data_IF_979933944966
#
_entry.id   IF_979933944966
#
_cell.length_a   1.000
_cell.length_b   1.000
_cell.length_c   1.000
_cell.angle_alpha   90.00
_cell.angle_beta   90.00
_cell.angle_gamma   90.00
#
_symmetry.space_group_name_H-M   'P 1'
#
loop_
_entity.id
_entity.type
_entity.pdbx_description
1 polymer ?
#
# COMPACT_ATOMS: atom_id res chain seq x y z
N UNK A 1 13.15 9.39 -9.89
CA UNK A 1 11.14 9.20 -9.51
C UNK A 1 10.61 7.94 -9.55
N UNK A 2 10.88 7.12 -10.75
CA UNK A 2 9.86 5.64 -10.39
C UNK A 2 11.40 4.89 -9.42
N UNK A 3 12.53 5.15 -9.00
CA UNK A 3 13.46 5.02 -8.33
C UNK A 3 12.91 4.92 -6.85
N UNK A 4 11.97 5.25 -5.96
CA UNK A 4 10.97 6.10 -5.07
C UNK A 4 10.50 4.64 -4.61
N UNK A 5 9.39 3.97 -5.58
CA UNK A 5 8.92 2.62 -5.10
C UNK A 5 9.93 1.97 -4.53
N UNK A 6 9.71 1.04 -3.76
CA UNK A 6 10.48 -0.25 -3.84
C UNK A 6 9.73 -1.49 -4.91
N UNK A 7 10.43 -2.83 -5.65
CA UNK A 7 9.46 -3.29 -5.97
C UNK A 7 8.90 -4.22 -5.23
N UNK A 8 8.22 -4.54 -5.62
CA UNK A 8 6.79 -5.40 -5.08
C UNK A 8 7.42 -6.64 -5.59
N UNK A 9 7.85 -7.55 -4.10
CA UNK A 9 8.08 -9.13 -5.39
C UNK A 9 6.69 -9.94 -5.18
N UNK A 10 5.69 -9.75 -5.10
CA UNK A 10 4.29 -10.68 -5.13
C UNK A 10 4.42 -10.17 -6.99
N UNK A 11 4.44 -9.08 -7.36
CA UNK A 11 3.95 -8.70 -8.59
C UNK A 11 5.05 -9.15 -9.46
N UNK A 12 6.46 -8.57 -9.36
CA UNK A 12 7.61 -9.50 -9.84
C UNK A 12 7.34 -10.96 -10.14
N UNK A 13 7.25 -11.43 -9.55
CA UNK A 13 6.95 -13.03 -9.37
C UNK A 13 5.22 -13.45 -10.71
N UNK A 14 4.34 -12.55 -10.26
CA UNK A 14 3.85 -12.70 -11.70
C UNK A 14 3.97 -12.58 -12.86
N UNK A 15 4.84 -11.67 -12.88
CA UNK A 15 5.28 -11.25 -14.14
C UNK A 15 6.27 -12.21 -14.62
N UNK A 16 7.33 -12.38 -13.97
CA UNK A 16 8.39 -13.35 -13.88
C UNK A 16 7.96 -14.93 -14.67
N UNK A 17 6.57 -15.21 -13.89
CA UNK A 17 6.08 -16.18 -14.20
C UNK A 17 5.47 -16.50 -16.28
N UNK A 18 5.73 -15.37 -16.95
CA UNK A 18 5.08 -15.15 -17.75
C UNK A 18 5.88 -15.54 -19.08
N UNK A 19 5.17 -16.79 -20.06
CA UNK A 19 5.85 -17.41 -21.05
C UNK A 19 6.37 -16.77 -22.11
N UNK A 20 7.83 -16.91 -23.14
CA UNK A 20 7.99 -15.93 -23.95
C UNK A 20 6.99 -16.41 -25.18
N UNK A 21 6.30 -15.48 -25.75
CA UNK A 21 5.47 -16.12 -26.63
C UNK A 21 6.40 -17.02 -28.06
N UNK A 22 7.37 -16.57 -28.51
CA UNK A 22 8.09 -17.57 -29.22
C UNK A 22 8.80 -18.46 -28.62
N UNK A 23 9.65 -18.57 -27.69
CA UNK A 23 10.29 -19.94 -26.86
C UNK A 23 9.59 -20.02 -25.05
N UNK A 24 8.13 -20.74 -25.24
CA UNK A 24 7.72 -20.83 -24.34
C UNK A 24 8.26 -21.75 -23.41
N UNK A 25 9.55 -22.01 -23.03
CA UNK A 25 10.55 -22.64 -21.92
C UNK A 25 11.42 -21.73 -21.90
N UNK A 26 11.28 -20.63 -21.63
CA UNK A 26 12.27 -19.26 -21.02
C UNK A 26 10.41 -17.69 -21.07
N UNK A 27 10.84 -17.63 -19.70
CA UNK A 27 10.19 -16.07 -19.50
C UNK A 27 10.18 -15.36 -20.39
N UNK A 28 9.51 -14.50 -20.89
CA UNK A 28 9.65 -13.23 -21.44
C UNK A 28 10.59 -12.19 -20.57
N UNK A 29 10.47 -11.84 -19.21
CA UNK A 29 10.90 -11.04 -18.75
C UNK A 29 12.00 -11.49 -18.01
N UNK A 30 13.21 -12.08 -18.37
CA UNK A 30 14.08 -12.87 -17.44
C UNK A 30 14.56 -11.71 -16.13
N UNK A 31 15.15 -10.67 -16.60
CA UNK A 31 15.68 -9.74 -15.42
C UNK A 31 14.37 -9.40 -14.32
N UNK A 32 13.33 -10.40 -14.39
CA UNK A 32 12.40 -10.26 -13.40
C UNK A 32 12.84 -11.58 -12.40
N UNK A 33 12.65 -12.83 -13.18
CA UNK A 33 13.14 -13.51 -12.69
C UNK A 33 14.67 -13.77 -12.03
N UNK A 34 15.13 -13.17 -12.61
CA UNK A 34 16.76 -12.93 -11.70
C UNK A 34 16.56 -11.92 -10.42
N UNK A 35 16.04 -11.30 -11.08
CA UNK A 35 15.49 -10.49 -9.52
C UNK A 35 14.64 -11.07 -8.42
N UNK A 36 14.10 -12.06 -8.86
CA UNK A 36 13.35 -13.30 -7.94
C UNK A 36 14.17 -14.01 -7.35
N UNK A 37 15.16 -14.14 -7.80
CA UNK A 37 16.57 -15.35 -7.40
C UNK A 37 17.56 -14.34 -6.67
N UNK A 38 17.50 -13.03 -6.52
CA UNK A 38 18.51 -12.19 -5.69
C UNK A 38 17.88 -11.58 -4.71
N UNK A 39 16.82 -11.55 -4.53
CA UNK A 39 15.89 -10.79 -3.82
C UNK A 39 15.45 -11.80 -2.56
N UNK A 40 15.77 -12.69 -2.34
CA UNK A 40 15.16 -13.55 -1.45
C UNK A 40 16.14 -12.74 0.12
N UNK A 41 14.72 -12.52 1.03
CA UNK A 41 15.34 -12.07 2.83
C UNK A 41 16.03 -13.43 3.68
N UNK A 42 16.91 -13.16 4.33
CA UNK A 42 17.94 -14.35 5.32
C UNK A 42 17.04 -15.23 5.89
N UNK A 43 15.62 -14.90 6.18
CA UNK A 43 14.74 -15.64 6.73
C UNK A 43 13.91 -16.68 5.73
N UNK A 44 14.24 -16.82 4.27
CA UNK A 44 13.69 -17.49 3.13
C UNK A 44 12.28 -16.73 2.72
N UNK A 45 11.54 -15.79 2.93
CA UNK A 45 10.58 -15.14 3.02
C UNK A 45 11.18 -13.96 1.57
N UNK A 46 10.03 -13.91 0.96
CA UNK A 46 10.51 -12.35 -0.31
C UNK A 46 9.33 -11.41 0.14
N UNK A 47 9.67 -10.03 -0.19
CA UNK A 47 8.71 -9.08 0.21
C UNK A 47 9.41 -8.15 1.51
N UNK A 48 8.73 -7.79 2.13
CA UNK A 48 9.21 -6.37 3.33
C UNK A 48 9.59 -6.98 4.42
N UNK A 49 10.61 -6.74 5.09
CA UNK A 49 11.75 -7.19 6.00
C UNK A 49 10.61 -7.17 7.62
N UNK A 50 9.81 -6.12 7.74
CA UNK A 50 9.10 -6.54 8.45
C UNK A 50 7.78 -7.52 8.53
N UNK A 51 8.20 -9.19 8.91
CA UNK A 51 7.29 -10.03 8.41
C UNK A 51 5.91 -9.82 8.97
N UNK A 52 5.34 -9.42 8.07
CA UNK A 52 3.99 -9.34 8.29
C UNK A 52 2.71 -10.47 7.44
N UNK A 53 1.71 -10.26 7.10
CA UNK A 53 0.86 -11.18 6.45
C UNK A 53 1.53 -11.03 5.43
N UNK A 54 1.62 -9.84 4.50
CA UNK A 54 1.99 -9.59 2.86
C UNK A 54 3.32 -10.53 2.55
N UNK A 55 4.01 -11.41 3.30
CA UNK A 55 5.29 -11.49 3.16
C UNK A 55 4.72 -13.30 2.84
N UNK A 56 3.11 -13.52 2.95
CA UNK A 56 3.04 -15.21 2.76
C UNK A 56 2.74 -15.24 1.41
N UNK A 57 1.81 -14.17 0.70
CA UNK A 57 1.74 -13.99 -0.87
C UNK A 57 2.69 -13.96 -1.77
N UNK A 58 4.06 -13.21 -1.14
CA UNK A 58 5.27 -12.73 -1.67
C UNK A 58 6.06 -14.14 -1.91
N UNK A 59 5.66 -14.29 -0.99
CA UNK A 59 6.99 -15.77 -0.60
C UNK A 59 6.43 -16.70 -2.03
N UNK A 60 5.23 -17.02 -1.16
CA UNK A 60 4.23 -17.93 -2.09
C UNK A 60 4.62 -18.24 -3.90
N UNK A 61 3.98 -16.41 -4.09
CA UNK A 61 4.25 -16.24 -5.46
C UNK A 61 6.34 -16.14 -6.40
N UNK A 62 6.45 -15.76 -5.16
CA UNK A 62 8.32 -16.24 -5.52
C UNK A 62 8.98 -17.67 -5.79
N UNK A 63 8.01 -18.88 -4.79
CA UNK A 63 8.21 -19.97 -4.89
C UNK A 63 7.84 -20.67 -6.35
N UNK A 64 6.62 -19.97 -6.92
CA UNK A 64 5.74 -20.62 -7.86
C UNK A 64 6.43 -19.78 -9.33
N UNK A 65 6.90 -18.48 -8.68
CA UNK A 65 7.99 -18.51 -10.34
C UNK A 65 9.18 -18.97 -10.30
N UNK A 66 9.75 -19.69 -9.32
CA UNK A 66 11.26 -20.12 -9.70
C UNK A 66 10.60 -21.76 -9.96
N UNK A 67 9.84 -22.14 -8.91
CA UNK A 67 9.32 -23.53 -9.75
C UNK A 67 8.75 -23.65 -11.41
N UNK A 68 8.25 -22.16 -11.72
CA UNK A 68 7.81 -22.62 -12.74
C UNK A 68 8.71 -22.75 -14.21
N UNK A 69 9.90 -21.68 -13.89
CA UNK A 69 10.84 -22.23 -14.37
C UNK A 69 12.79 -23.12 -14.24
N UNK A 70 11.96 -24.09 -13.12
CA UNK A 70 12.78 -25.30 -12.47
C UNK A 70 13.91 -24.36 -12.15
N UNK A 71 14.12 -23.46 -11.60
CA UNK A 71 15.06 -22.65 -11.32
C UNK A 71 14.76 -22.18 -9.75
N UNK A 72 16.16 -22.32 -8.63
CA UNK A 72 16.37 -21.93 -7.39
C UNK A 72 15.80 -22.69 -6.53
N UNK A 73 16.26 -23.82 -6.50
CA UNK A 73 15.81 -25.22 -5.50
C UNK A 73 16.27 -24.83 -3.90
N UNK A 74 17.24 -24.22 -4.04
CA UNK A 74 17.73 -23.70 -2.37
C UNK A 74 16.50 -22.47 -2.01
N UNK A 75 16.70 -21.66 -3.27
CA UNK A 75 15.42 -20.40 -2.65
C UNK A 75 14.39 -20.82 -2.54
N UNK A 76 13.88 -21.89 -2.89
CA UNK A 76 12.16 -22.79 -2.75
C UNK A 76 12.37 -23.33 -1.74
N UNK A 77 13.46 -24.27 -1.02
CA UNK A 77 13.52 -25.23 -0.04
C UNK A 77 13.55 -24.23 1.27
N UNK A 78 14.19 -22.78 1.15
CA UNK A 78 14.08 -21.92 2.37
C UNK A 78 12.61 -20.90 2.22
N UNK A 79 12.16 -20.65 1.35
CA UNK A 79 10.65 -20.27 1.72
C UNK A 79 9.65 -21.33 1.87
N UNK A 80 9.77 -22.15 1.37
CA UNK A 80 8.75 -23.46 1.85
C UNK A 80 9.12 -23.38 3.26
N UNK A 81 10.17 -23.35 4.39
CA UNK A 81 10.52 -23.45 5.62
C UNK A 81 10.10 -22.20 6.12
N UNK A 82 10.63 -21.15 5.72
CA UNK A 82 9.59 -19.11 5.89
C UNK A 82 8.18 -20.24 6.07
N UNK A 83 7.46 -20.47 4.93
CA UNK A 83 5.77 -20.19 5.19
C UNK A 83 5.54 -21.34 6.03
N UNK A 84 5.96 -22.83 6.43
CA UNK A 84 5.76 -24.00 7.48
C UNK A 84 6.02 -22.97 8.85
N UNK A 85 6.98 -22.21 9.11
CA UNK A 85 7.55 -21.91 10.62
C UNK A 85 6.36 -20.45 10.62
N UNK A 86 6.18 -19.91 9.71
CA UNK A 86 5.36 -18.53 9.69
C UNK A 86 4.07 -18.41 9.68
N UNK A 87 3.15 -19.22 8.87
CA UNK A 87 2.05 -19.06 8.37
C UNK A 87 1.07 -19.10 9.71
N UNK A 88 1.04 -19.72 10.54
CA UNK A 88 -0.07 -20.07 11.69
C UNK A 88 0.27 -18.73 12.66
N UNK A 89 1.49 -17.86 12.98
CA UNK A 89 2.13 -17.26 13.60
C UNK A 89 1.21 -16.12 13.00
N UNK A 90 1.56 -15.88 11.94
CA UNK A 90 1.10 -14.51 11.34
C UNK A 90 -0.38 -14.28 11.39
N UNK A 91 -1.17 -15.92 10.80
CA UNK A 91 -2.64 -15.85 10.76
C UNK A 91 -3.28 -15.35 12.28
N UNK A 92 -2.81 -15.70 13.08
CA UNK A 92 -3.48 -15.87 14.85
C UNK A 92 -3.42 -14.34 14.97
N UNK A 93 -2.00 -13.61 14.71
CA UNK A 93 -1.86 -12.11 15.22
C UNK A 93 -2.95 -11.13 14.73
N UNK A 94 -3.49 -11.55 13.43
CA UNK A 94 -4.94 -10.85 12.63
C UNK A 94 -6.26 -11.68 13.82
N UNK A 95 -6.00 -11.34 15.22
CA UNK A 95 -7.27 -11.87 15.88
C UNK A 95 -8.36 -10.87 15.63
N UNK A 96 -9.31 -11.65 14.34
CA UNK A 96 -10.42 -11.14 14.39
C UNK A 96 -10.63 -10.19 12.50
N UNK A 97 -10.19 -10.08 12.12
CA UNK A 97 -10.18 -9.55 10.44
C UNK A 97 -8.73 -9.89 9.75
N UNK A 98 -9.21 -10.83 8.80
CA UNK A 98 -8.27 -11.05 7.98
C UNK A 98 -8.59 -9.96 6.78
N UNK A 99 -7.88 -9.49 6.32
CA UNK A 99 -8.22 -7.95 4.94
C UNK A 99 -9.12 -8.85 4.19
N UNK A 100 -9.25 -8.55 3.30
CA UNK A 100 -10.66 -9.05 1.75
C UNK A 100 -9.05 -9.30 1.14
N UNK A 101 -8.39 -8.40 0.77
CA UNK A 101 -7.14 -8.82 -0.50
C UNK A 101 -6.92 -10.72 -0.21
N UNK A 102 -6.22 -10.44 0.89
CA UNK A 102 -5.44 -11.60 1.68
C UNK A 102 -6.54 -12.94 1.62
N UNK A 103 -7.70 -12.42 2.02
CA UNK A 103 -8.59 -13.82 2.00
C UNK A 103 -8.34 -14.20 0.63
N UNK A 104 -8.51 -13.48 -0.31
CA UNK A 104 -8.61 -13.89 -1.68
C UNK A 104 -7.01 -14.33 -2.03
N UNK A 105 -6.28 -13.49 -2.18
CA UNK A 105 -4.85 -13.71 -2.94
C UNK A 105 -4.24 -15.02 -2.02
N UNK A 106 -4.28 -15.08 -0.67
CA UNK A 106 -3.38 -16.46 -0.51
C UNK A 106 -4.04 -17.66 -0.82
N UNK A 107 -5.42 -17.78 -0.43
CA UNK A 107 -5.78 -19.34 -1.23
C UNK A 107 -5.62 -19.20 -2.42
N UNK A 108 -5.73 -18.49 -3.56
CA UNK A 108 -5.77 -18.71 -4.86
C UNK A 108 -4.17 -18.86 -5.10
N UNK A 109 -3.32 -18.54 -4.32
CA UNK A 109 -1.94 -18.86 -4.16
C UNK A 109 -1.43 -20.21 -3.99
N UNK A 110 -1.77 -20.61 -3.21
CA UNK A 110 -1.64 -22.14 -2.55
C UNK A 110 -2.46 -22.87 -3.42
N UNK A 111 -3.46 -22.54 -3.92
CA UNK A 111 -4.03 -23.63 -4.95
C UNK A 111 -2.86 -23.60 -6.41
N UNK A 112 -2.71 -22.59 -6.49
CA UNK A 112 -1.58 -22.10 -7.71
C UNK A 112 -0.11 -22.98 -7.65
N UNK A 113 -0.06 -23.16 -6.24
CA UNK A 113 1.32 -23.46 -5.81
C UNK A 113 1.22 -25.38 -6.08
N UNK A 114 -0.23 -25.54 -5.61
CA UNK A 114 -0.24 -27.30 -5.57
C UNK A 114 -0.21 -27.81 -7.22
N UNK A 115 -0.79 -26.83 -8.12
CA UNK A 115 -1.39 -27.11 -9.25
C UNK A 115 -0.02 -26.75 -10.03
N UNK A 116 1.33 -26.40 -9.42
CA UNK A 116 2.71 -26.35 -10.01
C UNK A 116 3.83 -27.11 -9.10
N UNK A 117 3.25 -28.28 -8.94
CA UNK A 117 3.62 -29.15 -8.19
C UNK A 117 4.06 -28.73 -6.77
N UNK A 118 4.17 -28.16 -6.05
CA UNK A 118 4.91 -27.54 -4.56
C UNK A 118 3.61 -28.27 -3.61
N UNK A 119 4.47 -29.11 -2.81
CA UNK A 119 3.63 -29.09 -1.36
C UNK A 119 4.02 -28.07 -0.43
N UNK A 120 3.59 -27.17 -0.25
CA UNK A 120 3.58 -25.95 0.75
C UNK A 120 2.94 -26.65 2.26
N UNK A 121 2.14 -27.63 2.25
CA UNK A 121 1.14 -28.07 3.79
C UNK A 121 0.96 -29.60 3.11
N UNK A 122 2.17 -30.30 3.56
CA UNK A 122 1.95 -31.95 3.25
C UNK A 122 1.29 -32.95 3.97
N UNK A 123 0.71 -31.71 5.10
CA UNK A 123 0.24 -32.81 6.65
C UNK A 123 -1.30 -32.20 6.03
N UNK A 124 -1.72 -31.10 5.38
CA UNK A 124 -3.10 -30.68 5.25
C UNK A 124 -2.38 -28.98 6.03
N UNK A 125 -3.95 -28.19 6.18
CA UNK A 125 -4.12 -27.03 6.34
C UNK A 125 -4.34 -26.94 7.61
N UNK A 126 -3.84 -25.58 8.33
CA UNK A 126 -3.91 -25.48 9.82
C UNK A 126 -5.49 -24.44 9.60
N UNK A 127 -5.94 -24.95 11.07
CA UNK A 127 -7.34 -24.13 11.00
C UNK A 127 -7.41 -23.13 10.78
N UNK A 128 -6.32 -22.14 11.22
CA UNK A 128 -5.63 -20.65 10.56
C UNK A 128 -6.11 -20.50 9.13
N UNK A 129 -5.37 -21.35 8.70
CA UNK A 129 -5.41 -21.27 6.80
C UNK A 129 -7.51 -21.93 6.33
N UNK A 130 -7.58 -22.86 7.02
CA UNK A 130 -8.93 -23.05 6.86
C UNK A 130 -9.92 -21.90 6.94
N UNK A 131 -9.57 -20.95 8.09
CA UNK A 131 -10.74 -19.87 8.42
C UNK A 131 -10.10 -18.60 7.56
N UNK A 132 -9.03 -18.86 6.54
CA UNK A 132 -9.07 -17.87 5.38
C UNK A 132 -9.84 -18.67 4.06
N UNK A 133 -9.69 -19.55 3.91
CA UNK A 133 -10.41 -19.99 3.03
C UNK A 133 -12.05 -20.22 2.99
N UNK A 134 -12.92 -20.50 4.49
CA UNK A 134 -13.80 -19.55 4.34
C UNK A 134 -14.08 -18.30 4.54
N UNK A 135 -13.37 -17.76 5.08
CA UNK A 135 -13.58 -16.31 4.64
C UNK A 135 -13.53 -15.74 3.09
N UNK A 136 -12.72 -16.24 2.15
CA UNK A 136 -12.78 -16.43 0.83
C UNK A 136 -13.96 -17.32 0.01
N UNK A 137 -14.51 -17.77 0.36
CA UNK A 137 -16.18 -18.41 0.59
C UNK A 137 -17.37 -17.22 0.69
N UNK A 138 -17.38 -16.51 1.67
CA UNK A 138 -17.93 -15.99 2.36
C UNK A 138 -17.62 -14.68 1.13
N UNK A 139 -16.76 -14.41 0.73
CA UNK A 139 -16.45 -12.98 -0.01
C UNK A 139 -17.28 -13.56 -1.21
N UNK A 140 -17.05 -15.00 -1.63
CA UNK A 140 -17.42 -14.92 -3.37
C UNK A 140 -19.05 -14.76 -3.37
N UNK A 141 -19.54 -15.97 -2.38
CA UNK A 141 -20.82 -15.74 -1.73
C UNK A 141 -21.94 -14.30 -2.26
N UNK A 142 -20.83 -13.99 -1.23
CA UNK A 142 -21.76 -12.28 -1.02
C UNK A 142 -21.93 -11.49 -2.61
N UNK A 143 -20.53 -11.43 -3.38
CA UNK A 143 -21.00 -11.28 -4.70
C UNK A 143 -21.59 -11.60 -5.19
N UNK A 144 -21.77 -12.88 -5.31
CA UNK A 144 -23.03 -13.24 -6.13
C UNK A 144 -24.52 -13.18 -5.94
N UNK A 145 -24.45 -12.73 -4.61
CA UNK A 145 -25.84 -12.31 -4.30
C UNK A 145 -26.30 -10.79 -3.59
N UNK A 146 -25.05 -9.99 -4.09
CA UNK A 146 -25.08 -8.53 -3.98
C UNK A 146 -25.50 -8.20 -5.79
N UNK A 147 -26.74 -7.44 -5.71
CA UNK A 147 -26.98 -6.82 -6.95
C UNK A 147 -26.12 -5.10 -6.67
N UNK A 148 -25.59 -4.77 -6.05
CA UNK A 148 -24.51 -3.73 -5.72
C UNK A 148 -23.33 -3.85 -5.43
N UNK A 149 -22.92 -2.71 -6.33
CA UNK A 149 -20.83 -2.33 -6.43
C UNK A 149 -20.33 -2.09 -5.27
N UNK A 150 -20.65 -2.38 -4.01
CA UNK A 150 -20.31 -2.32 -2.83
C UNK A 150 -18.70 -2.45 -2.54
N UNK A 151 -17.96 -3.56 -2.97
CA UNK A 151 -16.61 -3.73 -3.02
C UNK A 151 -15.65 -3.37 -4.48
N UNK A 152 -14.76 -3.88 -4.01
CA UNK A 152 -13.55 -4.02 -5.01
C UNK A 152 -13.88 -4.80 -6.16
N UNK A 153 -13.84 -4.91 -7.08
CA UNK A 153 -14.28 -5.56 -8.12
C UNK A 153 -13.01 -7.20 -8.13
N UNK A 154 -13.82 -8.19 -8.22
CA UNK A 154 -13.06 -9.39 -8.20
C UNK A 154 -11.98 -9.80 -9.25
N UNK A 155 -11.94 -9.03 -10.36
CA UNK A 155 -11.18 -8.88 -11.39
C UNK A 155 -9.67 -7.93 -11.51
N UNK A 156 -10.15 -7.62 -9.78
CA UNK A 156 -8.94 -7.18 -9.66
C UNK A 156 -7.94 -7.99 -8.90
N UNK A 157 -8.50 -8.77 -8.67
CA UNK A 157 -7.43 -10.37 -7.86
C UNK A 157 -7.39 -11.07 -9.12
N UNK A 158 -7.72 -11.16 -10.21
CA UNK A 158 -7.81 -12.02 -11.65
C UNK A 158 -6.19 -12.95 -11.26
N UNK A 159 -5.61 -13.14 -10.76
CA UNK A 159 -4.75 -13.74 -10.90
C UNK A 159 -4.46 -14.82 -9.79
N UNK A 160 -5.99 -14.37 -8.72
CA UNK A 160 -5.81 -15.31 -7.54
C UNK A 160 -7.10 -16.11 -8.01
N UNK A 161 -8.41 -15.71 -8.34
CA UNK A 161 -9.28 -16.31 -8.91
C UNK A 161 -9.17 -17.81 -9.53
N UNK A 162 -10.19 -18.74 -9.02
CA UNK A 162 -10.61 -19.85 -9.59
C UNK A 162 -10.54 -19.88 -11.08
N UNK A 163 -10.20 -21.02 -12.04
CA UNK A 163 -10.75 -20.91 -12.89
C UNK A 163 -12.06 -20.71 -13.26
N UNK A 164 -13.32 -20.96 -13.13
CA UNK A 164 -14.93 -20.21 -13.30
C UNK A 164 -14.66 -19.08 -13.78
N UNK A 165 -13.79 -17.99 -12.77
CA UNK A 165 -14.40 -16.52 -12.90
C UNK A 165 -13.41 -15.99 -14.05
N UNK A 166 -12.24 -16.88 -14.43
CA UNK A 166 -11.52 -16.74 -15.65
C UNK A 166 -11.97 -17.07 -17.38
N UNK A 167 -13.35 -18.19 -17.29
CA UNK A 167 -13.52 -18.21 -18.35
C UNK A 167 -13.90 -17.29 -19.38
N UNK A 168 -14.84 -16.29 -19.01
CA UNK A 168 -15.68 -15.26 -20.06
C UNK A 168 -14.42 -13.71 -20.05
N UNK A 169 -13.69 -14.16 -21.04
CA UNK A 169 -12.62 -12.72 -21.12
C UNK A 169 -12.92 -11.59 -21.18
N UNK A 170 -14.24 -11.40 -21.57
CA UNK A 170 -15.05 -9.73 -21.91
C UNK A 170 -14.90 -9.37 -20.57
N UNK A 171 -15.55 -10.35 -19.54
CA UNK A 171 -15.47 -9.93 -18.00
C UNK A 171 -14.88 -8.93 -17.44
N UNK A 172 -13.57 -9.38 -17.66
CA UNK A 172 -12.19 -8.91 -16.78
C UNK A 172 -11.88 -7.60 -17.98
N UNK A 173 -11.51 -8.04 -19.36
CA UNK A 173 -11.11 -6.69 -20.13
C UNK A 173 -12.08 -5.78 -20.27
N UNK A 174 -13.23 -5.55 -19.95
CA UNK A 174 -13.99 -4.74 -19.17
C UNK A 174 -13.14 -3.51 -18.02
N UNK A 175 -12.55 -3.86 -17.89
CA UNK A 175 -11.91 -3.03 -16.55
C UNK A 175 -10.30 -2.87 -17.09
N UNK A 176 -9.80 -2.75 -18.89
CA UNK A 176 -8.55 -2.46 -19.06
C UNK A 176 -9.10 -1.10 -19.09
N UNK A 177 -8.02 -0.04 -18.98
CA UNK A 177 -7.45 0.97 -19.22
C UNK A 177 -6.98 1.42 -20.16
N UNK A 178 -6.87 2.71 -20.53
CA UNK A 178 -6.34 3.32 -21.90
C UNK A 178 -4.59 2.63 -21.97
N UNK A 179 -4.00 2.68 -20.85
CA UNK A 179 -2.69 2.14 -21.08
C UNK A 179 -2.51 0.49 -21.37
N UNK A 180 -3.35 0.05 -21.33
CA UNK A 180 -3.56 -1.74 -21.14
C UNK A 180 -3.53 -2.32 -20.50
N UNK A 181 -3.76 -1.35 -18.83
CA UNK A 181 -3.25 -2.53 -17.72
C UNK A 181 -4.78 -2.95 -17.18
N UNK A 182 -4.94 -3.98 -16.62
CA UNK A 182 -6.22 -4.05 -15.36
C UNK A 182 -5.69 -3.62 -14.37
N UNK A 183 -6.64 -2.36 -13.79
CA UNK A 183 -6.20 -1.62 -12.61
C UNK A 183 -5.00 -1.12 -12.22
N UNK A 184 -4.15 -0.75 -13.24
CA UNK A 184 -2.78 -0.54 -12.88
C UNK A 184 -1.90 -1.46 -11.98
N UNK A 185 -2.48 -2.98 -12.24
CA UNK A 185 -1.69 -3.81 -11.46
C UNK A 185 -1.20 -4.47 -12.11
N UNK A 186 0.36 -4.35 -12.35
CA UNK A 186 1.15 -6.22 -12.88
C UNK A 186 0.51 -7.64 -12.85
N UNK A 187 0.22 -7.61 -11.63
CA UNK A 187 -0.58 -9.45 -11.55
C UNK A 187 -1.41 -9.64 -12.29
N UNK A 188 -2.58 -8.77 -12.20
CA UNK A 188 -3.77 -8.81 -12.84
C UNK A 188 -3.81 -9.02 -14.74
N UNK A 189 -2.51 -7.88 -15.03
CA UNK A 189 -2.16 -8.11 -16.32
C UNK A 189 -1.48 -8.87 -16.98
N UNK A 190 -0.59 -9.14 -16.39
CA UNK A 190 0.04 -10.34 -16.10
C UNK A 190 -0.55 -11.97 -16.49
N UNK A 191 -1.50 -12.20 -15.66
CA UNK A 191 -2.69 -13.17 -15.81
C UNK A 191 -3.72 -12.92 -16.83
N UNK A 192 -3.70 -11.90 -17.16
CA UNK A 192 -5.04 -11.67 -18.12
C UNK A 192 -4.02 -11.63 -19.79
N UNK A 193 -3.17 -11.28 -19.47
CA UNK A 193 -2.19 -11.90 -20.88
C UNK A 193 -1.81 -13.20 -21.00
N UNK A 194 -1.36 -13.69 -19.90
CA UNK A 194 -1.31 -15.36 -19.81
C UNK A 194 -2.57 -16.07 -20.33
N UNK A 195 -3.59 -15.49 -20.29
CA UNK A 195 -4.96 -16.18 -20.20
C UNK A 195 -5.11 -15.58 -22.41
N UNK A 196 -5.38 -14.45 -22.34
CA UNK A 196 -5.81 -14.05 -23.54
C UNK A 196 -5.07 -13.69 -24.77
N UNK A 197 -3.63 -13.16 -24.16
CA UNK A 197 -2.61 -12.98 -25.24
C UNK A 197 -2.89 -11.65 -25.98
N UNK A 198 -3.50 -10.88 -24.90
CA UNK A 198 -4.45 -9.36 -25.20
C UNK A 198 -2.74 -8.47 -25.28
N UNK A 199 -2.67 -7.85 -26.99
CA UNK A 199 -1.64 -7.12 -27.35
C UNK A 199 -1.41 -6.07 -26.35
N UNK A 200 -2.53 -5.03 -25.64
CA UNK A 200 -2.27 -3.71 -24.46
C UNK A 200 -1.90 -4.45 -23.64
N UNK A 201 -2.21 -5.71 -23.09
CA UNK A 201 -1.49 -5.80 -21.93
C UNK A 201 -0.12 -6.06 -21.84
N UNK A 202 0.28 -6.83 -22.85
CA UNK A 202 1.76 -7.06 -23.11
C UNK A 202 2.30 -5.27 -23.17
N UNK A 203 2.00 -5.19 -24.25
CA UNK A 203 2.82 -3.61 -24.09
C UNK A 203 2.69 -2.40 -23.07
N UNK A 204 1.64 -2.39 -21.99
CA UNK A 204 1.99 -2.23 -20.74
C UNK A 204 2.53 -3.14 -19.51
N UNK A 205 2.94 -4.03 -20.30
CA UNK A 205 4.03 -5.33 -19.28
C UNK A 205 5.74 -4.75 -19.47
N UNK A 206 5.38 -4.73 -21.04
CA UNK A 206 6.78 -4.17 -21.37
C UNK A 206 7.44 -2.58 -21.05
N UNK A 207 6.32 -2.16 -21.06
CA UNK A 207 6.57 -0.30 -20.95
C UNK A 207 6.96 -0.45 -19.81
N UNK A 208 6.35 -1.04 -18.70
CA UNK A 208 6.57 -1.39 -17.05
C UNK A 208 8.20 -1.60 -16.92
N UNK A 209 8.35 -2.84 -17.44
CA UNK A 209 9.62 -3.31 -17.27
C UNK A 209 10.67 -2.90 -17.73
N UNK A 210 10.69 -2.28 -18.87
CA UNK A 210 11.73 -0.85 -19.30
C UNK A 210 12.12 -0.26 -18.31
N UNK A 211 10.57 0.46 -18.08
CA UNK A 211 11.00 1.37 -16.82
C UNK A 211 11.80 0.76 -15.44
N UNK A 212 11.49 0.43 -14.98
CA UNK A 212 11.66 -0.26 -13.55
C UNK A 212 13.12 -1.43 -13.33
N UNK A 213 13.16 -1.84 -14.80
CA UNK A 213 14.58 -2.22 -14.87
C UNK A 213 14.60 -4.14 -14.15
N UNK A 214 14.04 -4.22 -13.28
CA UNK A 214 14.52 -5.79 -12.75
C UNK A 214 13.15 -5.94 -11.99
N UNK A 215 13.35 -5.40 -10.77
CA UNK A 215 11.87 -5.32 -9.96
C UNK A 215 10.65 -4.43 -10.54
N UNK A 216 9.24 -4.92 -10.49
CA UNK A 216 8.48 -4.38 -10.81
C UNK A 216 7.68 -3.48 -9.64
N UNK A 217 6.83 -2.17 -9.82
CA UNK A 217 6.41 -1.55 -9.06
C UNK A 217 5.19 -1.91 -8.14
N UNK A 218 4.39 -1.84 -7.04
CA UNK A 218 2.86 -2.26 -7.00
C UNK A 218 2.05 -1.84 -7.81
N UNK A 219 2.64 -0.96 -8.19
CA UNK A 219 1.25 -0.08 -9.41
C UNK A 219 2.33 0.34 -10.68
N UNK A 220 1.61 0.51 -11.43
CA UNK A 220 2.61 1.24 -12.34
C UNK A 220 1.13 1.78 -13.69
N UNK A 221 0.99 3.21 -14.49
CA UNK A 221 2.20 4.49 -13.70
C UNK A 221 2.09 4.33 -12.29
N UNK A 222 3.22 4.96 -11.93
CA UNK A 222 3.34 6.04 -10.86
C UNK A 222 2.94 6.98 -10.75
N UNK A 223 1.85 7.09 -9.85
CA UNK A 223 2.01 8.63 -9.99
C UNK A 223 2.77 9.84 -8.99
N UNK A 224 3.27 10.51 -9.96
CA UNK A 224 5.08 11.59 -9.57
C UNK A 224 4.37 12.79 -8.63
N UNK A 225 2.94 13.54 -8.94
CA UNK A 225 2.22 14.04 -8.18
C UNK A 225 2.36 13.85 -6.51
N UNK A 226 2.01 12.50 -6.46
CA UNK A 226 1.96 11.65 -4.76
C UNK A 226 3.16 11.30 -4.50
N UNK A 227 3.94 10.77 -5.38
CA UNK A 227 5.45 10.83 -4.77
C UNK A 227 6.04 12.09 -4.07
N UNK A 228 5.72 13.04 -4.68
CA UNK A 228 6.36 14.55 -4.61
C UNK A 228 5.93 14.74 -3.32
N UNK A 229 4.44 14.87 -3.34
CA UNK A 229 3.63 14.98 -1.95
C UNK A 229 3.86 14.46 -0.65
N UNK A 230 4.50 13.45 -0.91
CA UNK A 230 4.52 11.96 0.39
C UNK A 230 6.09 12.60 0.82
N UNK A 231 7.22 12.97 -0.14
CA UNK A 231 8.65 13.23 -0.06
C UNK A 231 8.64 14.64 0.52
N UNK A 232 7.87 15.21 0.41
CA UNK A 232 7.70 17.17 1.31
C UNK A 232 7.14 16.38 2.49
N UNK A 233 5.79 15.95 2.39
CA UNK A 233 5.53 15.41 4.17
C UNK A 233 6.49 14.52 5.24
N UNK A 234 7.07 13.56 4.33
CA UNK A 234 8.17 13.10 5.22
C UNK A 234 9.58 14.27 5.78
N UNK A 235 10.36 14.81 4.80
CA UNK A 235 11.01 15.87 5.46
C UNK A 235 10.63 16.75 6.09
N UNK A 236 9.12 16.94 5.94
CA UNK A 236 8.92 18.19 7.30
C UNK A 236 8.61 17.09 8.66
N UNK A 237 7.82 16.30 8.47
CA UNK A 237 7.96 15.33 9.45
C UNK A 237 9.02 14.81 10.29
N UNK A 238 10.12 14.99 9.74
CA UNK A 238 11.30 14.93 10.02
C UNK A 238 12.55 16.08 10.78
N UNK A 239 11.14 17.32 10.00
CA UNK A 239 12.28 18.27 10.70
C UNK A 239 13.22 19.08 9.88
N UNK A 240 13.18 18.42 9.02
CA UNK A 240 14.33 18.77 7.79
C UNK A 240 13.52 20.27 6.72
N UNK A 241 12.33 20.23 6.92
CA UNK A 241 12.24 21.14 5.76
C UNK A 241 12.48 22.45 5.71
N UNK A 242 12.84 22.83 6.75
CA UNK A 242 13.85 24.32 6.94
C UNK A 242 14.89 24.47 6.02
N UNK A 243 15.84 23.34 6.00
CA UNK A 243 16.92 22.90 4.54
C UNK A 243 16.50 23.36 3.58
N UNK A 244 15.39 22.98 2.80
CA UNK A 244 14.97 22.40 1.76
C UNK A 244 13.64 23.27 1.26
N UNK A 245 13.76 24.13 1.80
CA UNK A 245 12.68 25.93 1.83
C UNK A 245 12.70 25.63 -0.27
N UNK A 246 13.81 26.07 -0.64
CA UNK A 246 13.49 26.50 -1.92
C UNK A 246 12.62 25.29 -2.60
N UNK A 247 13.05 23.87 -2.42
CA UNK A 247 12.99 23.02 -3.29
C UNK A 247 11.49 22.43 -3.16
N UNK A 248 10.88 23.05 -1.85
CA UNK A 248 9.66 22.51 -1.41
C UNK A 248 9.13 23.53 -2.15
N UNK A 249 9.94 25.04 -1.45
CA UNK A 249 8.67 25.71 -2.78
C UNK A 249 8.51 25.61 -4.24
N UNK A 250 9.20 25.13 -4.88
CA UNK A 250 9.17 25.38 -6.10
C UNK A 250 8.41 24.14 -6.80
N UNK A 251 8.48 22.40 -5.75
CA UNK A 251 7.54 21.51 -5.99
C UNK A 251 5.67 22.01 -5.13
N UNK A 252 5.96 22.93 -4.41
CA UNK A 252 4.23 23.35 -4.09
C UNK A 252 3.96 23.92 -5.09
N UNK A 253 4.75 25.03 -5.41
CA UNK A 253 3.95 25.81 -6.59
C UNK A 253 3.74 25.17 -8.29
N UNK A 254 4.31 24.10 -8.68
CA UNK A 254 3.93 23.27 -9.40
C UNK A 254 2.96 22.36 -8.68
N UNK A 255 2.64 22.10 -7.86
CA UNK A 255 1.29 21.04 -7.37
C UNK A 255 0.09 22.15 -7.19
N UNK A 256 0.31 23.82 -6.89
CA UNK A 256 -0.84 24.53 -6.56
C UNK A 256 -1.57 24.93 -7.95
N UNK A 257 -0.02 24.86 -9.08
CA UNK A 257 -0.77 25.13 -10.41
C UNK A 257 -1.71 23.78 -11.02
N UNK A 258 -1.24 22.86 -10.87
CA UNK A 258 -1.90 21.43 -11.34
C UNK A 258 -3.41 21.46 -10.57
N UNK A 259 -2.90 22.13 -8.87
CA UNK A 259 -4.88 22.04 -8.51
C UNK A 259 -5.95 22.92 -9.09
N UNK A 260 -5.60 24.06 -9.11
CA UNK A 260 -6.35 24.88 -10.25
C UNK A 260 -6.60 24.28 -11.64
N UNK A 261 -5.92 23.89 -11.87
CA UNK A 261 -6.10 23.63 -13.68
C UNK A 261 -6.58 22.18 -13.52
N UNK A 262 -6.26 20.91 -13.08
CA UNK A 262 -6.91 20.23 -12.85
C UNK A 262 -8.37 20.15 -12.65
N UNK A 263 -9.48 20.02 -13.28
CA UNK A 263 -10.64 19.72 -12.96
C UNK A 263 -10.76 18.12 -12.43
N UNK A 264 -11.11 17.91 -11.58
CA UNK A 264 -11.78 16.48 -10.84
C UNK A 264 -12.26 15.60 -11.77
N UNK A 265 -11.59 14.80 -12.14
CA UNK A 265 -12.27 13.67 -13.23
C UNK A 265 -12.96 12.30 -12.50
N UNK A 266 -13.95 11.85 -12.44
CA UNK A 266 -14.91 11.12 -11.82
C UNK A 266 -13.47 9.60 -11.43
N UNK A 267 -13.19 9.22 -10.45
CA UNK A 267 -12.35 8.16 -9.77
C UNK A 267 -13.02 6.56 -10.16
N UNK A 268 -12.76 5.87 -10.52
CA UNK A 268 -13.00 4.51 -10.55
C UNK A 268 -12.81 3.68 -9.15
N UNK A 269 -13.90 3.28 -8.41
CA UNK A 269 -14.06 3.00 -7.16
C UNK A 269 -13.08 2.23 -6.38
N UNK A 270 -11.71 1.43 -7.64
CA UNK A 270 -10.50 1.40 -6.41
C UNK A 270 -9.84 2.23 -6.74
N UNK A 271 -9.82 3.14 -7.10
CA UNK A 271 -8.54 4.14 -7.45
C UNK A 271 -9.03 5.26 -6.16
N UNK A 272 -10.29 5.38 -5.55
CA UNK A 272 -10.72 6.12 -4.86
C UNK A 272 -10.03 6.34 -3.11
N UNK A 273 -9.69 5.32 -2.41
CA UNK A 273 -9.12 5.49 -1.68
C UNK A 273 -7.82 6.22 -1.74
N UNK A 274 -6.60 5.81 -2.68
CA UNK A 274 -5.69 6.80 -2.97
C UNK A 274 -5.65 7.93 -3.17
N UNK A 275 -6.76 8.54 -4.50
CA UNK A 275 -7.44 10.05 -4.74
C UNK A 275 -7.53 10.63 -3.27
N UNK A 276 -8.46 10.16 -2.06
CA UNK A 276 -8.94 11.08 -0.89
C UNK A 276 -7.70 11.07 -0.36
N UNK A 277 -6.65 9.89 -0.09
CA UNK A 277 -5.47 10.07 0.23
C UNK A 277 -4.33 11.41 -0.09
N UNK A 278 -4.29 11.22 -1.57
CA UNK A 278 -3.51 12.08 -2.63
C UNK A 278 -4.38 14.14 -2.24
N UNK A 279 -5.69 13.80 -2.75
CA UNK A 279 -6.25 15.44 -2.66
C UNK A 279 -6.07 15.89 -0.56
N UNK A 280 -6.53 14.75 -0.03
CA UNK A 280 -6.24 15.63 1.35
C UNK A 280 -4.48 15.90 2.09
N UNK A 281 -3.76 15.30 1.67
CA UNK A 281 -2.24 15.63 1.38
C UNK A 281 -1.83 16.64 0.60
N UNK A 282 -2.22 16.79 -0.32
CA UNK A 282 -2.00 17.79 -1.00
C UNK A 282 -2.74 19.15 -0.17
N UNK A 283 -3.85 19.25 0.03
CA UNK A 283 -4.45 20.46 0.57
C UNK A 283 -4.06 20.40 1.74
N UNK A 284 -3.75 19.45 2.58
CA UNK A 284 -2.31 20.02 3.88
C UNK A 284 -1.67 20.37 3.47
N UNK A 285 -0.31 20.25 2.79
CA UNK A 285 0.52 20.78 2.26
C UNK A 285 0.31 21.98 2.05
N UNK A 286 -0.43 22.30 0.60
CA UNK A 286 -0.55 23.52 0.30
C UNK A 286 -0.79 24.85 1.53
N UNK A 287 -1.62 24.29 2.18
CA UNK A 287 -1.98 25.33 3.53
C UNK A 287 -1.21 25.63 4.38
N UNK A 288 -0.76 24.36 4.90
CA UNK A 288 0.69 24.94 5.09
C UNK A 288 2.16 25.77 4.75
N UNK A 289 1.98 25.93 3.86
CA UNK A 289 2.84 26.61 2.80
C UNK A 289 2.61 27.76 2.47
N UNK A 290 0.61 28.32 2.94
CA UNK A 290 0.22 29.65 3.14
C UNK A 290 -0.30 29.93 1.72
N UNK A 291 -0.89 28.48 0.63
CA UNK A 291 -1.52 28.31 -0.09
C UNK A 291 -2.93 29.07 -0.11
N UNK A 292 -3.77 29.42 -0.69
CA UNK A 292 -5.38 29.61 0.00
C UNK A 292 -5.98 28.76 -1.35
N UNK A 293 -6.48 27.52 -0.80
CA UNK A 293 -7.22 26.79 -1.62
C UNK A 293 -8.52 26.14 -0.83
N UNK A 294 -9.32 25.57 -1.47
CA UNK A 294 -11.11 25.51 -0.99
C UNK A 294 -10.99 24.21 -0.44
N UNK A 295 -11.55 23.27 0.57
CA UNK A 295 -11.47 22.19 0.70
C UNK A 295 -12.58 21.40 -0.03
N UNK A 296 -13.50 21.95 -0.51
CA UNK A 296 -14.03 21.46 -1.21
C UNK A 296 -13.95 20.29 -2.39
N UNK A 297 -12.76 20.20 -2.86
CA UNK A 297 -11.68 19.15 -3.56
C UNK A 297 -12.14 18.08 -2.98
N UNK A 298 -11.43 17.93 -1.85
CA UNK A 298 -10.94 16.66 -1.36
C UNK A 298 -11.75 16.32 -0.32
N UNK A 299 -12.97 17.21 0.40
CA UNK A 299 -14.19 16.85 1.08
C UNK A 299 -15.30 16.49 -0.14
N UNK A 300 -15.16 16.12 -1.44
CA UNK A 300 -16.38 15.45 -2.26
C UNK A 300 -16.99 14.64 -1.81
N UNK A 301 -15.82 13.55 -1.31
CA UNK A 301 -16.83 11.91 -0.97
C UNK A 301 -17.67 11.91 -0.01
N UNK A 302 -17.72 13.61 0.65
CA UNK A 302 -18.71 13.52 2.08
C UNK A 302 -20.43 13.72 1.05
N UNK A 303 -20.15 13.97 -0.18
CA UNK A 303 -21.75 14.49 -0.79
C UNK A 303 -22.42 13.15 -1.00
N UNK A 304 -21.99 11.83 -1.04
CA UNK A 304 -22.13 11.01 -1.99
C UNK A 304 -22.44 9.90 -0.34
N UNK A 305 -24.04 10.01 0.25
CA UNK A 305 -24.42 8.93 1.15
C UNK A 305 -24.09 7.23 1.10
N UNK A 306 -24.33 7.10 -0.08
CA UNK A 306 -23.71 5.94 -0.41
C UNK A 306 -22.78 5.10 -0.02
N UNK A 307 -21.66 6.43 -0.46
CA UNK A 307 -20.44 6.48 -0.36
C UNK A 307 -19.90 6.01 0.89
N UNK A 308 -20.55 6.68 1.88
CA UNK A 308 -20.03 6.97 2.94
C UNK A 308 -20.23 6.17 3.36
N UNK A 309 -21.55 4.97 3.42
CA UNK A 309 -21.76 3.87 3.82
C UNK A 309 -20.29 2.38 3.16
N UNK A 310 -20.57 3.09 2.15
CA UNK A 310 -19.61 2.24 1.67
C UNK A 310 -18.01 2.10 2.12
N UNK A 311 -17.25 3.21 2.44
CA UNK A 311 -16.34 3.06 3.32
C UNK A 311 -16.35 2.76 4.38
N UNK A 312 -17.84 2.95 5.41
CA UNK A 312 -18.15 2.75 6.37
C UNK A 312 -17.99 0.81 6.72
N UNK A 313 -18.43 0.12 5.54
CA UNK A 313 -18.36 -1.25 5.62
C UNK A 313 -17.01 -1.83 5.11
N UNK A 314 -16.17 -0.95 4.41
CA UNK A 314 -14.79 -1.59 4.14
C UNK A 314 -13.90 -0.69 4.56
N UNK A 315 -14.03 -0.29 5.72
CA UNK A 315 -12.89 0.84 6.78
C UNK A 315 -11.89 0.69 6.51
N UNK A 316 -11.20 -0.62 6.44
CA UNK A 316 -9.61 -1.13 6.32
C UNK A 316 -9.06 -0.33 4.77
N UNK A 317 -9.65 -0.47 3.87
CA UNK A 317 -9.49 0.05 2.46
C UNK A 317 -8.94 1.38 2.50
N UNK A 318 -10.10 2.23 3.39
CA UNK A 318 -10.19 3.37 3.54
C UNK A 318 -9.13 4.49 4.32
N UNK A 319 -8.28 2.93 4.90
CA UNK A 319 -8.10 3.71 6.81
C UNK A 319 -6.92 4.79 6.74
N UNK A 320 -5.65 4.51 5.89
CA UNK A 320 -4.22 5.20 5.10
C UNK A 320 -5.31 6.42 4.57
N UNK A 321 -6.64 6.54 3.49
CA UNK A 321 -7.03 7.87 3.30
C UNK A 321 -7.81 8.60 4.18
N UNK A 322 -8.74 8.26 5.18
CA UNK A 322 -9.12 8.15 6.51
C UNK A 322 -7.97 9.10 7.48
N UNK A 323 -6.82 8.48 7.12
CA UNK A 323 -5.73 9.00 8.35
C UNK A 323 -5.44 10.84 7.72
N UNK A 324 -5.48 10.45 6.50
CA UNK A 324 -4.63 11.41 5.65
C UNK A 324 -5.68 13.38 5.99
N UNK A 325 -7.02 12.52 5.81
CA UNK A 325 -8.23 13.61 5.62
C UNK A 325 -7.94 14.27 7.18
N UNK A 326 -8.23 13.07 7.81
CA UNK A 326 -8.30 13.64 9.49
C UNK A 326 -7.30 14.32 9.78
N UNK A 327 -6.14 14.40 9.28
CA UNK A 327 -4.48 15.14 9.49
C UNK A 327 -4.92 16.80 8.89
N UNK A 328 -5.56 16.16 7.53
CA UNK A 328 -5.86 17.59 6.69
C UNK A 328 -7.36 18.88 7.41
N UNK A 329 -7.92 17.74 8.26
CA UNK A 329 -8.96 18.97 8.78
C UNK A 329 -8.52 19.60 10.49
N UNK A 330 -7.28 19.94 10.28
CA UNK A 330 -6.04 20.51 11.11
C UNK A 330 -6.28 22.08 11.17
N UNK A 331 -6.42 22.06 9.93
CA UNK A 331 -5.50 23.17 9.15
C UNK A 331 -7.51 23.94 8.83
N UNK A 332 -8.44 23.62 9.48
CA UNK A 332 -9.91 24.28 9.17
C UNK A 332 -9.86 25.76 9.71
N UNK A 333 -10.48 26.52 9.03
CA UNK A 333 -10.87 27.88 9.60
C UNK A 333 -12.87 27.71 9.91
N UNK A 334 -12.94 28.91 10.56
CA UNK A 334 -14.10 29.02 11.21
C UNK A 334 -15.57 28.91 10.47
N UNK A 335 -15.49 28.81 9.47
CA UNK A 335 -16.69 28.84 8.14
C UNK A 335 -16.54 27.51 7.11
N UNK A 336 -15.85 26.88 7.78
CA UNK A 336 -15.36 25.27 6.76
C UNK A 336 -16.45 24.45 7.48
N UNK A 337 -17.37 24.21 7.05
CA UNK A 337 -18.27 23.39 8.27
C UNK A 337 -18.32 21.65 7.51
N UNK A 338 -17.61 22.14 5.86
CA UNK A 338 -17.32 20.64 5.19
C UNK A 338 -16.01 19.76 5.80
N UNK A 339 -14.75 20.93 6.46
CA UNK A 339 -13.78 19.82 6.95
C UNK A 339 -14.46 19.45 8.70
N UNK A 340 -15.31 20.15 9.23
CA UNK A 340 -15.88 19.43 10.84
C UNK A 340 -16.46 18.36 10.16
N UNK A 341 -17.48 17.72 9.24
CA UNK A 341 -17.91 16.71 8.94
C UNK A 341 -17.07 15.56 8.55
N UNK A 342 -15.88 16.08 7.57
CA UNK A 342 -14.86 15.36 7.15
C UNK A 342 -14.07 14.84 8.36
N UNK A 343 -13.61 15.51 9.50
CA UNK A 343 -12.98 15.65 11.15
C UNK A 343 -14.14 14.42 11.37
N UNK A 344 -15.32 14.70 11.83
CA UNK A 344 -15.91 13.56 12.71
C UNK A 344 -16.25 12.08 11.91
N UNK A 345 -16.23 12.48 10.33
CA UNK A 345 -16.56 10.97 9.78
C UNK A 345 -15.22 10.24 9.83
N UNK A 346 -14.33 10.91 9.24
CA UNK A 346 -12.54 10.34 9.49
C UNK A 346 -12.10 9.62 10.98
N UNK A 347 -12.87 10.50 11.78
CA UNK A 347 -12.56 9.95 13.37
C UNK A 347 -13.31 8.62 13.78
N UNK A 348 -14.53 8.74 13.18
CA UNK A 348 -15.58 7.50 13.29
C UNK A 348 -14.93 6.45 12.35
N UNK A 349 -14.07 6.14 11.14
CA UNK A 349 -13.60 5.23 10.78
C UNK A 349 -12.38 5.12 11.32
N UNK A 350 -11.25 5.92 11.40
CA UNK A 350 -9.70 5.70 11.98
C UNK A 350 -10.28 4.52 13.87
N UNK A 351 -10.95 4.97 14.20
CA UNK A 351 -11.47 4.52 15.28
C UNK A 351 -11.82 2.95 15.14
N UNK A 352 -13.04 2.77 14.08
CA UNK A 352 -12.82 1.43 14.01
C UNK A 352 -11.77 0.44 13.68
N UNK A 353 -10.90 1.05 12.73
CA UNK A 353 -9.81 0.36 12.46
C UNK A 353 -8.73 0.39 13.57
N UNK A 354 -8.68 0.66 14.70
CA UNK A 354 -7.97 0.37 15.73
C UNK A 354 -8.61 -0.70 17.00
N UNK A 355 -7.90 -1.57 17.32
CA UNK A 355 -8.59 -2.56 18.14
C UNK A 355 -9.16 -2.34 19.32
N UNK A 356 -9.54 -3.26 19.70
CA UNK A 356 -10.64 -3.23 20.76
C UNK A 356 -10.16 -2.95 22.06
N UNK A 357 -10.27 -2.04 23.06
CA UNK A 357 -10.12 -1.38 24.55
C UNK A 357 -9.38 -2.57 25.16
N UNK A 358 -10.27 -4.06 25.00
CA UNK A 358 -9.89 -5.17 25.99
C UNK A 358 -8.63 -5.63 25.11
N UNK A 359 -7.73 -5.58 24.27
CA UNK A 359 -6.71 -5.37 23.30
C UNK A 359 -5.80 -4.84 23.20
N UNK A 360 -6.16 -3.72 23.72
CA UNK A 360 -5.08 -2.48 24.20
C UNK A 360 -4.16 -2.41 24.59
N UNK A 361 -4.23 -3.46 25.84
CA UNK A 361 -3.11 -3.97 26.74
C UNK A 361 -1.60 -4.77 26.50
N UNK A 362 -1.61 -5.17 25.38
CA UNK A 362 -0.89 -5.74 24.62
C UNK A 362 -0.09 -4.89 23.55
N UNK A 363 0.53 -3.70 23.76
CA UNK A 363 1.52 -3.01 22.83
C UNK A 363 2.08 -3.85 21.74
N UNK A 364 2.64 -4.90 21.69
CA UNK A 364 2.92 -6.37 20.71
C UNK A 364 1.40 -6.40 19.40
N UNK A 365 0.60 -6.07 19.55
CA UNK A 365 -0.63 -6.06 18.81
C UNK A 365 -0.21 -5.16 17.60
N UNK A 366 -0.37 -4.17 17.89
CA UNK A 366 -0.84 -2.57 16.82
C UNK A 366 0.78 -2.55 15.97
N UNK A 367 -0.24 -2.74 14.97
CA UNK A 367 0.94 -2.33 13.88
C UNK A 367 1.65 -0.53 13.65
N UNK A 368 2.79 -0.05 13.29
CA UNK A 368 2.89 0.78 13.51
C UNK A 368 2.21 2.21 12.92
N UNK A 369 1.34 2.02 11.77
CA UNK A 369 0.46 2.64 11.53
C UNK A 369 -0.65 3.00 12.11
N UNK A 370 -1.47 1.38 12.96
CA UNK A 370 -2.19 2.06 14.29
C UNK A 370 -1.49 2.59 15.30
N UNK A 371 -0.36 3.31 15.71
CA UNK A 371 0.27 3.56 16.82
C UNK A 371 0.02 4.76 15.97
N UNK A 372 0.60 5.58 15.10
CA UNK A 372 0.41 6.86 14.52
C UNK A 372 -1.13 7.30 14.42
N UNK A 373 -1.86 5.97 13.97
CA UNK A 373 -3.60 6.79 14.37
C UNK A 373 -3.89 6.67 15.58
N UNK A 374 -3.69 6.07 16.43
CA UNK A 374 -3.65 6.42 18.45
C UNK A 374 -3.10 7.72 18.60
N UNK A 375 -1.99 8.00 18.27
CA UNK A 375 -1.05 9.34 18.42
C UNK A 375 -1.65 10.28 17.92
N UNK A 376 -2.10 10.31 16.88
CA UNK A 376 -3.03 11.34 15.58
C UNK A 376 -4.37 11.68 16.67
N UNK A 377 -5.36 10.51 17.09
CA UNK A 377 -6.43 10.44 17.73
C UNK A 377 -6.51 11.11 19.19
N UNK A 378 -5.47 10.74 20.11
CA UNK A 378 -5.14 10.78 21.20
C UNK A 378 -4.71 12.82 21.88
N UNK A 379 -4.25 13.25 20.86
CA UNK A 379 -3.24 14.33 20.90
C UNK A 379 -4.06 15.69 20.39
N UNK A 380 -4.52 16.97 20.85
CA UNK A 380 -4.84 17.51 20.12
C UNK A 380 -3.56 18.45 19.56
N UNK A 381 -3.93 18.42 17.89
CA UNK A 381 -2.45 19.14 16.94
C UNK A 381 -2.41 20.08 17.83
N UNK A 382 -3.30 20.97 17.93
CA UNK A 382 -2.56 22.60 18.67
C UNK A 382 -1.21 22.83 19.92
N UNK A 383 -1.81 21.04 20.88
CA UNK A 383 -1.06 21.11 21.71
C UNK A 383 0.15 20.22 21.52
N UNK A 384 0.07 20.02 20.39
CA UNK A 384 1.55 19.00 19.72
C UNK A 384 3.07 19.86 19.72
N UNK A 385 4.25 19.77 20.27
CA UNK A 385 5.25 20.57 20.13
C UNK A 385 6.33 19.98 19.20
N UNK A 386 6.53 20.54 17.84
CA UNK A 386 7.42 20.49 16.57
C UNK A 386 8.70 19.62 17.11
N UNK A 387 9.07 19.93 18.16
CA UNK A 387 10.79 18.97 18.02
C UNK A 387 10.41 17.94 18.72
N UNK A 388 9.32 17.85 19.67
CA UNK A 388 8.95 16.30 20.30
C UNK A 388 7.99 15.14 19.07
N UNK A 389 7.18 16.10 18.45
CA UNK A 389 7.24 15.35 16.97
C UNK A 389 7.80 15.20 16.02
N UNK A 390 8.72 15.68 16.21
CA UNK A 390 9.90 14.94 14.60
C UNK A 390 10.97 14.10 15.90
N UNK A 391 11.07 14.06 17.35
CA UNK A 391 11.65 12.63 17.75
C UNK A 391 11.11 11.71 17.54
N UNK A 392 9.68 11.61 17.72
CA UNK A 392 8.47 10.57 17.67
C UNK A 392 8.70 9.78 16.28
N UNK A 393 8.95 10.90 15.08
CA UNK A 393 8.82 10.55 13.92
C UNK A 393 10.10 10.08 13.71
N UNK A 394 11.23 10.77 13.76
CA UNK A 394 12.21 9.88 13.55
C UNK A 394 12.71 8.46 14.80
N UNK A 395 12.46 8.24 15.25
CA UNK A 395 12.24 7.05 15.88
C UNK A 395 11.13 5.83 15.60
N UNK A 396 10.07 5.94 15.34
CA UNK A 396 9.34 5.65 14.70
C UNK A 396 9.86 5.17 12.85
N UNK A 397 10.72 6.11 12.40
CA UNK A 397 10.19 6.04 10.92
C UNK A 397 11.37 5.09 10.10
N UNK A 398 10.76 4.45 9.79
CA UNK A 398 11.52 3.31 8.89
C UNK A 398 11.32 3.60 7.14
N UNK A 399 11.21 4.71 7.03
CA UNK A 399 10.55 5.23 5.94
C UNK A 399 9.26 5.57 5.67
N UNK A 400 8.49 5.98 3.96
CA UNK A 400 7.26 7.03 4.66
C UNK A 400 6.51 5.18 4.13
N UNK A 401 5.31 5.54 4.80
CA UNK A 401 3.98 4.46 4.45
C UNK A 401 3.40 4.78 3.26
N UNK A 402 3.26 4.01 2.28
CA UNK A 402 2.21 4.99 1.25
C UNK A 402 1.45 3.44 1.02
N UNK A 403 0.13 3.50 0.71
CA UNK A 403 -0.64 2.96 0.70
C UNK A 403 -1.41 2.62 -1.37
N UNK A 404 -0.17 1.96 -1.49
CA UNK A 404 -0.63 1.86 -2.65
C UNK A 404 -0.41 0.25 -3.67
N UNK A 405 -1.34 0.15 -4.41
CA UNK A 405 -1.38 -1.11 -5.17
C UNK A 405 -2.74 -2.48 -4.74
N UNK A 406 -2.94 -3.32 -5.05
CA UNK A 406 -3.66 -4.41 -4.31
C UNK A 406 -3.60 -4.95 -3.20
N UNK A 407 -2.58 -5.19 -2.84
CA UNK A 407 -1.69 -5.53 -1.04
C UNK A 407 -1.32 -4.31 -0.73
N UNK A 408 -1.13 -4.73 0.85
CA UNK A 408 -0.78 -3.43 1.61
C UNK A 408 0.22 -2.59 1.62
N UNK A 409 0.26 -1.84 2.55
CA UNK A 409 1.55 -0.85 2.64
C UNK A 409 3.00 -0.87 1.51
N UNK A 410 3.03 -0.10 0.49
CA UNK A 410 4.64 0.32 -0.13
C UNK A 410 5.10 1.09 0.95
N UNK A 411 6.07 0.70 1.61
CA UNK A 411 7.20 2.09 1.90
C UNK A 411 7.60 2.78 0.89
N UNK A 412 7.61 3.90 0.74
CA UNK A 412 8.67 4.54 -0.39
C UNK A 412 9.99 4.52 0.66
N UNK A 413 10.97 4.34 -0.01
CA UNK A 413 12.54 4.12 -0.13
C UNK A 413 13.09 5.35 0.34
N UNK A 414 13.54 5.45 1.24
CA UNK A 414 14.04 6.74 1.99
C UNK A 414 15.49 6.71 1.80
N UNK A 415 16.51 7.13 1.57
CA UNK A 415 17.55 7.19 1.63
C UNK A 415 18.30 7.10 3.06
N UNK A 416 18.70 6.42 3.70
CA UNK A 416 19.41 6.16 5.02
C UNK A 416 19.56 7.34 5.31
N UNK A 417 20.44 8.11 4.41
CA UNK A 417 21.04 9.55 4.76
C UNK A 417 20.06 10.28 5.06
N UNK A 418 18.75 10.40 5.15
CA UNK A 418 17.66 11.50 5.33
C UNK A 418 17.56 11.03 6.37
N UNK A 419 17.42 10.02 7.09
CA UNK A 419 17.20 9.90 8.80
C UNK A 419 18.42 10.15 9.38
N UNK A 420 19.54 9.83 8.92
CA UNK A 420 20.90 10.11 9.50
C UNK A 420 20.80 11.68 9.48
N UNK A 421 20.33 12.93 8.48
CA UNK A 421 20.51 14.25 8.50
C UNK A 421 19.63 14.26 9.32
N UNK A 422 18.45 13.62 9.61
CA UNK A 422 17.39 14.42 10.17
C UNK A 422 17.46 14.50 12.19
N UNK A 423 18.19 13.22 11.97
CA UNK A 423 19.27 12.67 13.70
C UNK A 423 19.79 13.64 14.15
N UNK A 424 20.82 13.84 13.17
CA UNK A 424 21.94 14.65 13.37
C UNK A 424 21.55 16.59 13.61
N UNK A 425 20.58 16.81 13.00
CA UNK A 425 19.87 17.87 12.89
C UNK A 425 19.01 18.01 14.08
N UNK A 426 18.34 17.17 14.57
CA UNK A 426 17.72 16.98 16.21
C UNK A 426 18.77 17.04 16.70
N UNK A 427 19.44 16.09 17.20
CA UNK A 427 20.62 16.33 18.40
C UNK A 427 21.60 17.51 18.62
N UNK A 428 21.56 18.21 17.18
CA UNK A 428 22.42 19.39 16.95
C UNK A 428 21.73 20.94 17.94
N UNK A 429 20.07 21.02 17.57
CA UNK A 429 19.33 21.77 18.39
C UNK A 429 18.49 21.21 19.64
N UNK A 430 18.64 19.81 19.66
CA UNK A 430 18.94 19.40 21.64
C UNK A 430 19.77 19.43 22.59
N UNK A 431 21.32 20.25 21.71
CA UNK A 431 22.74 20.49 22.38
C UNK A 431 22.17 21.63 22.84
N UNK A 432 21.85 22.90 21.96
CA UNK A 432 21.59 24.23 21.83
C UNK A 432 20.87 24.84 23.16
N UNK A 433 19.25 23.71 23.01
CA UNK A 433 19.25 23.88 24.00
C UNK A 433 19.16 23.55 25.45
N UNK A 434 19.88 22.62 25.17
CA UNK A 434 20.39 22.22 26.83
C UNK A 434 21.69 23.49 27.29
N UNK A 435 22.03 23.74 26.44
CA UNK A 435 23.33 25.02 26.40
C UNK A 435 22.90 26.64 26.93
N UNK A 436 21.44 26.68 26.67
CA UNK A 436 20.60 27.17 26.88
C UNK A 436 19.65 27.16 28.11
N UNK A 437 19.14 26.04 28.34
CA UNK A 437 18.80 25.79 29.73
C UNK A 437 19.81 26.15 31.00
N UNK A 438 21.06 25.92 30.58
CA UNK A 438 21.83 25.87 31.99
C UNK A 438 22.07 27.52 31.67
N UNK A 439 22.62 28.19 31.29
CA UNK A 439 22.21 29.91 31.23
C UNK A 439 21.24 29.91 31.85
N UNK A 440 19.94 29.65 31.57
CA UNK A 440 18.57 30.12 32.41
C UNK A 440 18.49 29.59 33.94
N UNK A 441 19.20 28.72 34.05
CA UNK A 441 19.05 28.11 35.64
C UNK A 441 20.22 28.93 36.41
N UNK A 442 21.35 29.81 35.72
CA UNK A 442 22.80 30.58 36.27
C UNK A 442 21.63 31.86 36.91
#
# INVERSE_FOLDING_TARGET
MYSFLPPSAYETAWVAMIPNPELRRRPMFPNCLDWVLRNQNHGGSWGNLDLTIDSLPATLASIIALKTWNVGSINIDEGLKFLHASTEKLLTKHHGGIPRWFAIIFPGMLELAKDKGLKVFPQGHTRAVEDVFNEREKIFKMEETSCGGHHLPLPLYLEALPAIYQGKHEDFLKHKREDGSLFHSPSATACAFMITGDRDCKEYLEAMVQRCGRGVAPTYPVDQDLVKLCLVDHLMRLGCGEHFTNPIGDVMDYLYLNWEIKKLQPSKMHDLPLQIFKDSLAFQLLRRCGYRISPERFCRFMRDPQMLLHMEENHQDFLGAMYAVYRATHLMFLEESELENAKTFSNKILQKGLPSKDLKDNPLVLSDHQKEIEHELEHLWLARMDHLEHRMYIERSKGYNLWIGKSSSCRLTCPDEIIQLATKNFMTRQAVYRTELKELKR
#
